data_IF_380869960342
#
_entry.id   IF_380869960342
#
_cell.length_a   1.000
_cell.length_b   1.000
_cell.length_c   1.000
_cell.angle_alpha   90.00
_cell.angle_beta   90.00
_cell.angle_gamma   90.00
#
_symmetry.space_group_name_H-M   'P 1'
#
loop_
_entity.id
_entity.type
_entity.pdbx_description
1 polymer ?
#
# COMPACT_ATOMS: atom_id res chain seq x y z
N UNK A 1 -6.68 -20.33 9.43
CA UNK A 1 -6.51 -21.97 9.32
C UNK A 1 -7.72 -22.71 9.83
N UNK A 2 -8.35 -23.58 9.28
CA UNK A 2 -9.76 -23.79 9.10
C UNK A 2 -9.31 -25.68 9.28
N UNK A 3 -9.33 -26.18 10.55
CA UNK A 3 -8.94 -27.93 10.27
C UNK A 3 -7.49 -28.02 9.70
N UNK A 4 -6.39 -27.38 9.48
CA UNK A 4 -5.39 -27.34 9.30
C UNK A 4 -4.38 -26.93 9.97
N UNK A 5 -3.32 -27.37 9.84
CA UNK A 5 -1.68 -26.41 10.83
C UNK A 5 -1.75 -25.22 10.28
N UNK A 6 -1.35 -24.46 11.93
CA UNK A 6 -0.79 -23.37 11.29
C UNK A 6 0.46 -22.99 11.02
N UNK A 7 0.83 -23.64 10.10
CA UNK A 7 2.68 -23.83 9.94
C UNK A 7 2.04 -23.77 8.13
N UNK A 8 3.43 -23.61 7.84
CA UNK A 8 3.60 -23.99 5.81
C UNK A 8 3.11 -23.11 5.16
N UNK A 9 2.94 -21.61 5.53
CA UNK A 9 2.47 -20.07 4.49
C UNK A 9 3.23 -20.48 3.06
N UNK A 10 2.43 -20.52 2.47
CA UNK A 10 3.09 -20.45 0.85
C UNK A 10 2.81 -18.99 0.11
N UNK A 11 4.17 -19.25 -0.43
CA UNK A 11 4.48 -17.37 -1.28
C UNK A 11 3.31 -17.17 -2.07
N UNK A 12 2.52 -16.03 -1.98
CA UNK A 12 1.53 -15.83 -3.30
C UNK A 12 0.01 -16.46 -2.73
N UNK A 13 -0.11 -17.18 -1.56
CA UNK A 13 -1.50 -18.14 -1.15
C UNK A 13 -1.84 -17.77 0.23
N UNK A 14 -0.72 -17.83 0.88
CA UNK A 14 -1.22 -17.67 2.64
C UNK A 14 0.16 -16.22 2.88
N UNK A 15 -0.21 -15.00 2.46
CA UNK A 15 0.60 -14.03 3.04
C UNK A 15 1.01 -14.00 4.63
N UNK A 16 2.25 -14.32 4.66
CA UNK A 16 2.77 -14.67 6.12
C UNK A 16 2.80 -13.65 7.05
N UNK A 17 2.35 -13.67 8.24
CA UNK A 17 1.30 -12.35 8.99
C UNK A 17 1.82 -12.08 10.32
N UNK A 18 1.62 -11.20 11.03
CA UNK A 18 2.16 -11.45 12.36
C UNK A 18 1.55 -9.96 13.46
N UNK A 19 0.90 -9.41 14.34
CA UNK A 19 0.64 -8.04 15.00
C UNK A 19 1.15 -8.51 16.68
N UNK A 20 0.29 -7.08 17.02
CA UNK A 20 0.77 -7.57 18.65
C UNK A 20 2.57 -7.61 18.69
N UNK A 21 3.21 -8.57 19.77
CA UNK A 21 3.71 -8.52 20.03
C UNK A 21 5.29 -9.59 18.89
N UNK A 22 4.47 -9.67 17.83
CA UNK A 22 4.81 -10.93 16.97
C UNK A 22 5.41 -9.76 15.57
N UNK A 23 5.32 -8.31 15.81
CA UNK A 23 5.69 -7.40 14.89
C UNK A 23 4.48 -6.76 14.42
N UNK A 24 4.94 -5.84 12.77
CA UNK A 24 4.26 -4.89 12.18
C UNK A 24 3.17 -5.17 11.01
N UNK A 25 3.10 -6.46 10.87
CA UNK A 25 2.22 -7.01 9.66
C UNK A 25 2.16 -7.17 8.35
N UNK A 26 3.41 -6.48 8.18
CA UNK A 26 3.84 -5.98 6.75
C UNK A 26 5.09 -7.32 5.89
N UNK A 27 5.26 -8.53 6.71
CA UNK A 27 5.90 -9.49 6.48
C UNK A 27 5.81 -10.13 4.95
N UNK A 28 7.31 -10.23 4.63
CA UNK A 28 7.80 -11.00 3.33
C UNK A 28 6.82 -12.25 2.73
N UNK A 29 6.92 -12.35 1.31
CA UNK A 29 6.14 -13.41 0.89
C UNK A 29 4.60 -12.46 -0.13
N UNK A 30 4.73 -11.42 0.55
CA UNK A 30 3.02 -10.48 -0.33
C UNK A 30 3.36 -8.95 -0.77
N UNK A 31 3.18 -8.43 -1.12
CA UNK A 31 3.63 -7.12 -1.66
C UNK A 31 3.97 -6.03 -1.49
N UNK A 32 3.10 -5.75 -0.19
CA UNK A 32 3.10 -4.79 1.25
C UNK A 32 4.88 -4.81 1.86
N UNK A 33 5.17 -6.09 1.80
CA UNK A 33 6.63 -5.83 2.08
C UNK A 33 7.80 -5.30 0.96
N UNK A 34 7.48 -5.02 0.11
CA UNK A 34 8.14 -4.44 -1.26
C UNK A 34 7.96 -3.16 -1.04
N UNK A 35 7.05 -2.81 -0.52
CA UNK A 35 6.24 -1.06 -0.63
C UNK A 35 7.07 -0.72 0.98
N UNK A 36 7.97 -1.64 1.77
CA UNK A 36 8.50 -0.80 3.11
C UNK A 36 9.97 -0.12 2.73
N UNK A 37 10.34 -0.82 1.31
CA UNK A 37 11.72 -0.62 1.03
C UNK A 37 11.79 0.41 -0.22
N UNK A 38 10.54 1.32 -0.13
CA UNK A 38 10.27 2.03 -1.44
C UNK A 38 9.37 3.41 -0.96
N UNK A 39 9.93 4.38 -1.27
CA UNK A 39 9.38 5.73 -0.83
C UNK A 39 9.10 6.31 -2.33
N UNK A 40 7.27 5.98 -2.44
CA UNK A 40 6.80 6.64 -3.70
C UNK A 40 6.41 7.61 -3.72
N UNK A 41 6.92 8.32 -5.02
CA UNK A 41 5.98 9.88 -5.69
C UNK A 41 5.55 9.86 -6.39
N UNK A 42 4.30 10.43 -6.47
CA UNK A 42 3.48 10.98 -6.74
C UNK A 42 3.98 12.43 -8.29
N UNK A 43 3.80 12.81 -9.22
CA UNK A 43 4.50 13.85 -10.47
C UNK A 43 3.28 13.93 -10.84
N UNK A 44 2.29 15.05 -11.15
CA UNK A 44 1.40 15.72 -11.98
C UNK A 44 1.51 16.79 -12.99
N UNK A 45 1.48 16.35 -13.64
CA UNK A 45 1.83 17.46 -14.89
C UNK A 45 0.36 18.07 -15.46
N UNK A 46 -0.06 19.80 -15.87
CA UNK A 46 -0.88 19.97 -15.98
C UNK A 46 -0.43 20.37 -17.88
N UNK A 47 -1.10 19.89 -19.01
CA UNK A 47 -0.77 20.35 -19.83
C UNK A 47 -1.46 21.80 -20.74
N UNK A 48 -2.56 22.02 -19.84
CA UNK A 48 -3.09 23.35 -19.92
C UNK A 48 -3.68 23.93 -18.75
N UNK A 49 -2.80 24.61 -17.95
CA UNK A 49 -3.00 24.83 -16.89
C UNK A 49 -4.47 25.84 -16.57
N UNK A 50 -5.00 26.24 -15.52
CA UNK A 50 -6.21 27.20 -15.17
C UNK A 50 -5.58 28.80 -15.51
N UNK A 51 -5.92 29.58 -16.09
CA UNK A 51 -5.19 30.74 -16.53
C UNK A 51 -5.37 31.75 -15.42
N UNK A 52 -5.92 31.67 -14.42
CA UNK A 52 -6.55 32.09 -13.62
C UNK A 52 -7.19 31.66 -12.36
N UNK A 53 -6.91 32.06 -10.80
CA UNK A 53 -7.52 32.20 -9.44
C UNK A 53 -8.96 31.78 -9.40
N UNK A 54 -8.97 32.61 -10.22
CA UNK A 54 -10.76 33.12 -9.77
C UNK A 54 -11.60 31.55 -10.12
N UNK A 55 -12.77 31.77 -9.25
CA UNK A 55 -13.44 30.46 -9.41
C UNK A 55 -14.95 31.34 -9.71
N UNK A 56 -15.81 30.81 -10.82
CA UNK A 56 -17.01 31.13 -10.96
C UNK A 56 -18.38 31.10 -10.48
N UNK A 57 -18.18 31.25 -8.92
CA UNK A 57 -19.19 31.40 -8.32
C UNK A 57 -18.51 32.64 -7.06
N UNK A 58 -17.88 33.56 -7.81
CA UNK A 58 -17.07 34.57 -6.69
C UNK A 58 -17.71 35.65 -6.98
N UNK A 59 -18.88 35.51 -7.90
CA UNK A 59 -19.49 36.65 -8.22
C UNK A 59 -20.70 36.81 -7.74
#
# INVERSE_FOLDING_TARGET
YINDKPSGSIVNRQPFGGGRRSGTNDKSGHWLNLTRWMSPRTIKEALNPAPLWQRPYME
#
